data_IF_383309331402
#
_entry.id   IF_383309331402
#
_cell.length_a   1.000
_cell.length_b   1.000
_cell.length_c   1.000
_cell.angle_alpha   90.00
_cell.angle_beta   90.00
_cell.angle_gamma   90.00
#
_symmetry.space_group_name_H-M   'P 1'
#
loop_
_entity.id
_entity.type
_entity.pdbx_description
1 polymer ?
#
# COMPACT_ATOMS: atom_id res chain seq x y z
N UNK A 1 -15.09 -27.27 -21.00
CA UNK A 1 -16.49 -28.12 -21.14
C UNK A 1 -16.44 -28.65 -19.16
N UNK A 2 -15.86 -29.21 -18.82
CA UNK A 2 -15.61 -29.68 -17.14
C UNK A 2 -16.00 -28.31 -16.22
N UNK A 3 -14.99 -27.27 -16.49
CA UNK A 3 -14.91 -26.38 -15.38
C UNK A 3 -15.91 -25.56 -16.14
N UNK A 4 -16.27 -25.39 -17.19
CA UNK A 4 -18.12 -24.49 -17.04
C UNK A 4 -19.14 -24.46 -16.13
N UNK A 5 -19.15 -26.43 -16.68
CA UNK A 5 -20.56 -26.67 -15.79
C UNK A 5 -20.33 -26.59 -14.47
N UNK A 6 -19.13 -26.69 -13.51
CA UNK A 6 -18.97 -26.10 -11.96
C UNK A 6 -19.19 -24.99 -11.93
N UNK A 7 -19.15 -24.05 -12.43
CA UNK A 7 -19.41 -22.99 -12.05
C UNK A 7 -20.77 -22.21 -12.40
N UNK A 8 -21.60 -22.66 -13.43
CA UNK A 8 -22.75 -22.54 -14.09
C UNK A 8 -24.05 -22.03 -13.34
N UNK A 9 -24.01 -22.73 -11.74
CA UNK A 9 -24.79 -22.36 -11.03
C UNK A 9 -24.85 -21.13 -10.31
N UNK A 10 -23.67 -20.80 -10.38
CA UNK A 10 -22.80 -19.08 -9.55
C UNK A 10 -23.28 -17.88 -10.74
N UNK A 11 -22.08 -18.10 -12.61
CA UNK A 11 -22.24 -17.09 -12.81
C UNK A 11 -22.72 -17.81 -14.88
N UNK A 12 -23.52 -16.95 -15.57
CA UNK A 12 -22.86 -17.49 -16.64
C UNK A 12 -21.57 -17.14 -17.55
N UNK A 13 -20.86 -17.97 -18.08
CA UNK A 13 -19.54 -17.78 -18.71
C UNK A 13 -20.08 -17.29 -20.34
N UNK A 14 -20.16 -16.07 -20.93
CA UNK A 14 -20.37 -15.74 -22.76
C UNK A 14 -19.26 -16.69 -23.01
N UNK A 15 -19.74 -17.18 -24.48
CA UNK A 15 -19.29 -17.47 -25.42
C UNK A 15 -17.77 -17.25 -25.72
N UNK A 16 -17.79 -15.88 -26.15
CA UNK A 16 -16.10 -15.56 -26.34
C UNK A 16 -14.89 -14.97 -25.18
N UNK A 17 -15.73 -15.81 -23.53
CA UNK A 17 -14.37 -16.11 -22.99
C UNK A 17 -13.81 -17.17 -22.94
N UNK A 18 -12.16 -17.21 -22.78
CA UNK A 18 -11.55 -18.36 -22.90
C UNK A 18 -10.94 -18.63 -21.72
N UNK A 19 -11.32 -19.45 -20.77
CA UNK A 19 -10.12 -20.35 -19.81
C UNK A 19 -8.99 -20.26 -19.55
N UNK A 20 -8.66 -19.58 -19.44
CA UNK A 20 -6.97 -18.95 -19.26
C UNK A 20 -6.04 -19.25 -18.13
N UNK A 21 -7.03 -20.08 -16.81
CA UNK A 21 -6.10 -20.36 -15.53
C UNK A 21 -7.14 -21.50 -15.20
N UNK A 22 -6.34 -22.60 -14.64
CA UNK A 22 -7.38 -23.78 -13.98
C UNK A 22 -6.64 -24.47 -13.62
N UNK A 23 -6.00 -24.25 -11.98
CA UNK A 23 -4.98 -24.45 -11.33
C UNK A 23 -5.80 -24.92 -9.95
N UNK A 24 -4.58 -25.76 -9.29
CA UNK A 24 -4.77 -25.89 -7.75
C UNK A 24 -3.59 -25.56 -7.49
N UNK A 25 -3.68 -24.38 -6.00
CA UNK A 25 -2.42 -24.18 -5.00
C UNK A 25 -2.90 -23.94 -4.07
N UNK A 26 -2.03 -24.06 -2.79
CA UNK A 26 -2.99 -24.16 -1.80
C UNK A 26 -4.10 -24.56 -1.14
N UNK A 27 -4.42 -25.92 -1.61
CA UNK A 27 -5.52 -26.26 -1.25
C UNK A 27 -6.69 -25.15 -1.74
N UNK A 28 -6.86 -24.56 -2.78
CA UNK A 28 -7.75 -23.80 -3.35
C UNK A 28 -7.62 -23.69 -4.86
N UNK A 29 -8.57 -24.36 -5.75
CA UNK A 29 -9.43 -24.08 -6.90
C UNK A 29 -9.25 -22.61 -7.34
N UNK A 30 -8.64 -22.73 -8.73
CA UNK A 30 -8.52 -21.03 -9.46
C UNK A 30 -9.13 -21.29 -10.67
N UNK A 31 -9.69 -20.95 -11.15
CA UNK A 31 -10.30 -20.53 -12.40
C UNK A 31 -10.57 -18.96 -13.06
N UNK A 32 -9.89 -18.82 -14.09
CA UNK A 32 -10.06 -17.65 -14.38
C UNK A 32 -10.09 -17.70 -16.09
N UNK A 33 -11.00 -16.98 -16.91
CA UNK A 33 -11.69 -16.59 -17.68
C UNK A 33 -11.35 -15.40 -18.47
N UNK A 34 -10.87 -15.08 -19.65
CA UNK A 34 -10.63 -14.05 -20.37
C UNK A 34 -11.35 -14.08 -21.37
N UNK A 35 -11.88 -12.42 -21.64
CA UNK A 35 -12.55 -12.16 -23.15
C UNK A 35 -11.04 -12.22 -24.30
N UNK A 36 -11.78 -12.88 -25.08
CA UNK A 36 -10.89 -13.07 -26.29
C UNK A 36 -9.96 -11.28 -26.39
N UNK A 37 -11.00 -10.63 -26.77
CA UNK A 37 -10.85 -9.29 -27.45
C UNK A 37 -10.51 -8.00 -26.52
N UNK A 38 -10.74 -8.67 -25.53
CA UNK A 38 -9.91 -7.56 -24.17
C UNK A 38 -10.10 -8.32 -22.66
N UNK A 39 -8.65 -8.66 -22.92
CA UNK A 39 -8.25 -9.17 -21.40
C UNK A 39 -8.44 -8.60 -20.07
N UNK A 40 -8.87 -7.55 -20.11
CA UNK A 40 -9.15 -6.71 -18.99
C UNK A 40 -10.22 -6.92 -18.68
N UNK A 41 -11.25 -7.82 -19.40
CA UNK A 41 -12.26 -7.92 -18.94
C UNK A 41 -12.44 -9.67 -18.84
N UNK A 42 -12.63 -9.62 -17.40
CA UNK A 42 -12.61 -11.24 -16.92
C UNK A 42 -13.75 -11.98 -15.77
N UNK A 43 -13.83 -12.96 -15.78
CA UNK A 43 -13.87 -13.70 -14.59
C UNK A 43 -13.37 -14.46 -13.51
N UNK A 44 -13.21 -14.15 -12.63
CA UNK A 44 -12.20 -14.78 -11.61
C UNK A 44 -12.89 -15.89 -10.45
N UNK A 45 -12.89 -17.03 -10.40
CA UNK A 45 -13.57 -17.89 -9.35
C UNK A 45 -12.70 -18.99 -8.84
N UNK A 46 -12.45 -18.59 -7.12
CA UNK A 46 -11.84 -19.84 -6.10
C UNK A 46 -12.95 -20.31 -5.74
N UNK A 47 -12.29 -21.91 -5.21
CA UNK A 47 -13.00 -22.55 -4.47
C UNK A 47 -12.32 -22.85 -3.42
N UNK A 48 -12.35 -23.37 -2.05
CA UNK A 48 -11.85 -24.30 -0.98
C UNK A 48 -12.20 -25.78 -1.61
N UNK A 49 -10.64 -26.47 -2.19
CA UNK A 49 -10.46 -27.96 -2.75
C UNK A 49 -11.10 -28.89 -2.03
N UNK A 50 -11.29 -28.90 -0.44
CA UNK A 50 -11.39 -29.31 -0.53
C UNK A 50 -13.43 -29.73 0.00
N UNK A 51 -14.03 -28.58 0.09
CA UNK A 51 -15.50 -28.66 0.42
C UNK A 51 -15.85 -28.21 -0.78
N UNK A 52 -15.22 -27.28 -2.06
CA UNK A 52 -15.96 -26.47 -2.60
C UNK A 52 -16.94 -26.07 -2.27
N UNK A 53 -16.28 -24.88 -1.29
CA UNK A 53 -16.86 -23.58 -0.88
C UNK A 53 -16.26 -22.81 -1.88
N UNK A 54 -17.69 -21.80 -2.27
CA UNK A 54 -16.87 -20.60 -2.83
C UNK A 54 -15.85 -19.35 -1.79
N UNK A 55 -15.01 -19.05 -2.16
CA UNK A 55 -14.18 -17.98 -1.77
C UNK A 55 -14.08 -16.78 -2.17
N UNK A 56 -14.35 -16.82 -3.71
CA UNK A 56 -13.64 -15.69 -4.29
C UNK A 56 -14.58 -15.84 -5.72
N UNK A 57 -15.29 -14.81 -5.46
CA UNK A 57 -15.81 -14.45 -6.99
C UNK A 57 -15.18 -12.45 -7.81
N UNK A 58 -14.87 -12.89 -8.74
CA UNK A 58 -14.51 -11.56 -9.31
C UNK A 58 -14.86 -11.34 -10.60
N UNK A 59 -15.72 -10.64 -11.14
CA UNK A 59 -16.31 -10.32 -12.85
C UNK A 59 -15.58 -8.82 -12.85
N UNK A 60 -15.08 -8.56 -13.89
CA UNK A 60 -14.62 -7.51 -14.64
C UNK A 60 -14.92 -6.93 -15.55
N UNK A 61 -16.15 -6.63 -15.93
CA UNK A 61 -16.63 -6.10 -17.52
C UNK A 61 -16.73 -4.39 -17.24
N UNK A 62 -17.07 -4.27 -19.04
CA UNK A 62 -17.24 -2.80 -18.96
C UNK A 62 -18.42 -2.45 -17.88
N UNK A 63 -17.92 -1.38 -17.15
CA UNK A 63 -19.00 -0.70 -16.22
C UNK A 63 -20.06 -0.20 -16.98
N UNK A 64 -21.12 -0.58 -16.25
CA UNK A 64 -22.43 0.55 -16.67
C UNK A 64 -22.07 1.67 -16.68
N UNK A 65 -22.21 2.58 -17.53
CA UNK A 65 -22.44 3.94 -17.09
C UNK A 65 -22.86 4.85 -16.51
N UNK A 66 -24.26 4.23 -15.99
CA UNK A 66 -25.50 4.25 -15.64
C UNK A 66 -25.08 4.16 -14.30
N UNK A 67 -25.57 5.20 -13.37
CA UNK A 67 -25.65 5.87 -12.10
C UNK A 67 -26.51 4.17 -11.24
N UNK A 68 -25.76 3.89 -10.47
CA UNK A 68 -27.41 3.11 -9.65
C UNK A 68 -28.07 3.22 -8.82
N UNK A 69 -29.56 2.64 -9.77
CA UNK A 69 -30.83 3.16 -9.26
C UNK A 69 -31.24 2.51 -8.36
N UNK A 70 -30.61 1.12 -8.01
CA UNK A 70 -30.89 0.55 -6.56
C UNK A 70 -31.16 1.03 -5.68
N UNK A 71 -32.23 1.06 -4.59
CA UNK A 71 -31.97 1.44 -3.44
C UNK A 71 -30.91 0.47 -2.49
N UNK A 72 -30.06 0.82 -1.32
CA UNK A 72 -29.41 -0.10 -0.55
C UNK A 72 -30.18 -0.97 -0.06
N UNK A 73 -31.28 -0.98 0.29
CA UNK A 73 -32.11 -2.18 0.20
C UNK A 73 -32.08 -3.32 -0.32
N UNK A 74 -32.82 -2.69 -1.72
CA UNK A 74 -32.63 -3.85 -2.75
C UNK A 74 -31.22 -4.59 -2.83
N UNK A 75 -30.05 -3.76 -2.93
CA UNK A 75 -28.71 -4.50 -2.97
C UNK A 75 -28.50 -5.21 -2.20
N UNK A 76 -29.06 -5.13 -0.65
CA UNK A 76 -28.89 -5.81 0.66
C UNK A 76 -29.37 -7.18 0.35
N UNK A 77 -30.54 -7.12 -0.27
CA UNK A 77 -31.54 -7.72 -0.29
C UNK A 77 -30.66 -8.93 -1.55
N UNK A 78 -29.97 -8.25 -3.06
CA UNK A 78 -29.71 -9.50 -4.01
C UNK A 78 -28.56 -9.75 -3.29
N UNK A 79 -27.47 -9.34 -2.17
CA UNK A 79 -26.45 -9.83 -1.35
C UNK A 79 -26.84 -11.29 -0.48
N UNK A 80 -28.28 -10.98 -0.11
CA UNK A 80 -28.72 -12.02 1.18
C UNK A 80 -29.19 -13.13 0.24
N UNK A 81 -29.65 -13.03 -0.49
CA UNK A 81 -29.91 -14.15 -1.85
C UNK A 81 -29.02 -15.02 -2.09
N UNK A 82 -27.71 -14.10 -2.77
CA UNK A 82 -26.52 -14.81 -2.75
C UNK A 82 -25.67 -15.82 -1.99
N UNK A 83 -25.87 -15.26 -0.72
CA UNK A 83 -25.15 -15.96 0.58
C UNK A 83 -26.30 -17.28 0.95
N UNK A 84 -27.44 -16.61 0.55
CA UNK A 84 -28.99 -17.94 1.04
C UNK A 84 -28.57 -18.93 0.53
N UNK A 85 -27.43 -18.66 -0.82
CA UNK A 85 -27.24 -20.01 -1.96
C UNK A 85 -26.31 -20.77 -1.99
N UNK A 86 -25.09 -19.82 -1.67
CA UNK A 86 -23.80 -20.21 -1.68
C UNK A 86 -23.12 -19.63 -1.07
N UNK A 87 -23.31 -19.29 0.21
CA UNK A 87 -22.81 -19.42 1.35
C UNK A 87 -23.36 -19.19 2.93
N UNK A 88 -25.02 -20.00 3.07
CA UNK A 88 -25.37 -19.66 4.32
C UNK A 88 -25.41 -19.51 5.55
N UNK A 89 -24.03 -20.36 5.65
CA UNK A 89 -23.30 -20.06 7.37
C UNK A 89 -23.21 -18.49 7.35
N UNK A 90 -22.64 -18.12 6.72
CA UNK A 90 -22.26 -16.68 6.49
C UNK A 90 -23.83 -15.64 7.53
N UNK A 91 -24.41 -15.71 6.47
CA UNK A 91 -26.11 -15.19 7.72
C UNK A 91 -26.12 -15.43 8.50
N UNK A 92 -26.27 -16.92 8.84
CA UNK A 92 -26.42 -17.64 10.28
C UNK A 92 -25.25 -16.90 11.51
N UNK A 93 -24.03 -17.09 11.07
CA UNK A 93 -23.37 -16.25 12.08
C UNK A 93 -23.03 -15.15 12.21
N UNK A 94 -23.38 -14.19 11.17
CA UNK A 94 -22.95 -12.77 11.05
C UNK A 94 -24.00 -11.76 11.27
N UNK A 95 -24.06 -11.22 12.58
CA UNK A 95 -25.25 -10.42 13.27
C UNK A 95 -24.97 -9.13 12.53
N UNK A 96 -24.27 -8.39 12.06
CA UNK A 96 -23.90 -7.01 11.43
C UNK A 96 -23.34 -7.22 9.92
N UNK A 97 -24.67 -5.48 9.41
CA UNK A 97 -24.41 -5.86 7.94
C UNK A 97 -23.51 -4.20 7.51
N UNK A 98 -22.70 -4.27 6.79
CA UNK A 98 -22.64 -2.62 6.23
C UNK A 98 -23.10 -2.71 4.55
N UNK A 99 -23.82 -1.32 4.25
CA UNK A 99 -24.04 -1.17 2.57
C UNK A 99 -23.37 0.42 2.57
N UNK A 100 -22.48 0.10 1.41
CA UNK A 100 -21.90 1.44 1.13
C UNK A 100 -21.97 1.92 -0.19
N UNK A 101 -22.79 2.81 -0.59
CA UNK A 101 -23.59 3.40 -2.17
C UNK A 101 -21.62 3.84 -2.76
N UNK A 102 -21.39 3.17 -3.93
CA UNK A 102 -20.74 3.61 -4.91
C UNK A 102 -21.68 4.50 -5.88
N UNK A 103 -20.93 4.74 -7.24
CA UNK A 103 -21.78 5.39 -8.32
C UNK A 103 -22.27 4.41 -9.43
N UNK A 104 -21.85 3.42 -9.18
CA UNK A 104 -22.31 2.53 -10.00
C UNK A 104 -22.90 1.03 -9.44
N UNK A 105 -22.54 0.68 -8.25
CA UNK A 105 -22.44 -0.11 -7.23
C UNK A 105 -22.90 0.04 -5.70
N UNK A 106 -23.59 -1.70 -5.46
CA UNK A 106 -23.52 -0.94 -4.46
C UNK A 106 -22.42 -2.45 -3.17
N UNK A 107 -21.68 -1.54 -2.32
CA UNK A 107 -20.58 -2.62 -1.06
C UNK A 107 -21.79 -3.32 -0.12
N UNK A 108 -20.94 -4.77 -0.01
CA UNK A 108 -22.58 -4.73 1.10
C UNK A 108 -21.49 -6.19 1.92
N UNK A 109 -21.47 -5.09 3.00
CA UNK A 109 -20.06 -6.45 4.17
C UNK A 109 -20.81 -7.02 4.93
N UNK A 110 -21.07 -8.48 5.14
CA UNK A 110 -21.87 -8.90 6.34
C UNK A 110 -20.61 -9.24 7.51
N UNK A 111 -20.08 -9.35 8.46
CA UNK A 111 -19.54 -9.49 9.67
C UNK A 111 -20.30 -10.22 10.80
N UNK A 112 -19.39 -10.31 11.50
CA UNK A 112 -19.86 -10.94 12.49
C UNK A 112 -19.21 -9.71 13.78
N UNK A 113 -20.04 -9.40 15.03
CA UNK A 113 -19.81 -8.37 15.89
C UNK A 113 -19.79 -9.36 17.21
N UNK A 114 -19.44 -8.56 18.18
CA UNK A 114 -19.33 -8.49 19.51
C UNK A 114 -19.94 -7.29 20.24
N UNK A 115 -20.54 -7.02 21.22
CA UNK A 115 -21.42 -5.81 21.90
C UNK A 115 -21.23 -4.77 20.82
N UNK A 116 -22.18 -5.22 19.77
CA UNK A 116 -22.49 -4.41 18.71
C UNK A 116 -20.87 -3.07 18.32
N UNK A 117 -19.64 -3.68 17.77
CA UNK A 117 -18.06 -3.62 17.40
C UNK A 117 -18.14 -4.82 16.61
N UNK A 118 -17.71 -4.43 15.36
CA UNK A 118 -17.42 -5.38 14.20
C UNK A 118 -16.03 -6.19 14.35
N UNK A 119 -16.32 -7.30 14.20
CA UNK A 119 -15.13 -8.37 14.53
C UNK A 119 -14.11 -8.59 13.19
N UNK A 120 -13.18 -7.66 12.94
CA UNK A 120 -12.40 -7.89 12.11
C UNK A 120 -11.91 -9.25 11.44
N UNK A 121 -11.99 -9.02 9.71
CA UNK A 121 -11.81 -10.19 9.14
C UNK A 121 -12.73 -11.31 9.24
N UNK A 122 -13.78 -10.86 9.33
CA UNK A 122 -14.91 -12.22 9.84
C UNK A 122 -16.34 -11.88 8.63
N UNK A 123 -16.75 -12.74 8.05
CA UNK A 123 -17.89 -12.79 7.50
C UNK A 123 -17.71 -12.96 5.84
N UNK A 124 -18.62 -12.03 4.97
CA UNK A 124 -18.03 -11.91 3.50
C UNK A 124 -18.30 -10.33 2.99
N UNK A 125 -17.41 -10.16 2.08
CA UNK A 125 -17.60 -8.59 1.31
C UNK A 125 -18.49 -8.80 -0.17
N UNK A 126 -19.25 -8.13 -0.52
CA UNK A 126 -19.88 -8.30 -1.57
C UNK A 126 -20.00 -7.11 -2.84
N UNK A 127 -20.11 -7.34 -3.69
CA UNK A 127 -20.22 -6.00 -4.73
C UNK A 127 -21.41 -5.85 -5.57
N UNK A 128 -22.49 -5.44 -5.56
CA UNK A 128 -23.66 -5.55 -6.12
C UNK A 128 -23.69 -4.50 -7.50
N UNK A 129 -24.24 -4.58 -8.50
CA UNK A 129 -23.72 -3.60 -9.83
C UNK A 129 -25.12 -3.67 -10.01
N UNK A 130 -25.20 -2.31 -10.59
CA UNK A 130 -26.33 -1.85 -11.54
C UNK A 130 -27.13 -2.86 -12.58
N UNK A 131 -26.62 -3.67 -12.42
CA UNK A 131 -27.74 -4.67 -13.35
C UNK A 131 -27.98 -5.33 -12.51
N UNK A 132 -28.00 -5.90 -11.40
CA UNK A 132 -28.39 -6.91 -9.89
C UNK A 132 -27.75 -7.84 -10.02
N UNK A 133 -26.45 -7.79 -10.44
CA UNK A 133 -25.68 -9.49 -10.51
C UNK A 133 -24.56 -8.98 -8.98
N UNK A 134 -23.81 -9.54 -8.60
CA UNK A 134 -23.26 -10.14 -7.55
C UNK A 134 -21.38 -10.15 -8.57
N UNK A 135 -21.00 -9.28 -8.77
CA UNK A 135 -19.93 -8.90 -9.52
C UNK A 135 -18.57 -9.36 -8.62
N UNK A 136 -18.25 -8.86 -6.96
CA UNK A 136 -17.47 -9.39 -6.32
C UNK A 136 -17.99 -10.18 -5.16
N UNK A 137 -17.48 -11.18 -5.20
CA UNK A 137 -17.42 -11.55 -3.62
C UNK A 137 -16.37 -12.30 -2.98
N UNK A 138 -15.86 -12.37 -1.64
CA UNK A 138 -14.89 -12.67 -0.94
C UNK A 138 -15.41 -12.69 0.97
N UNK A 139 -15.16 -14.57 0.52
CA UNK A 139 -15.32 -14.55 2.43
C UNK A 139 -14.01 -15.01 2.91
N UNK A 140 -14.83 -14.01 4.44
CA UNK A 140 -13.26 -13.91 5.22
C UNK A 140 -13.78 -14.87 6.59
N UNK A 141 -14.58 -15.73 6.23
CA UNK A 141 -14.86 -16.69 6.83
C UNK A 141 -15.51 -16.53 8.33
N UNK A 142 -16.05 -17.48 9.37
CA UNK A 142 -16.23 -17.64 10.75
C UNK A 142 -15.29 -17.53 11.74
N UNK A 143 -15.15 -17.09 12.30
CA UNK A 143 -14.25 -17.36 13.32
C UNK A 143 -14.32 -17.04 15.14
N UNK A 144 -14.23 -17.66 15.62
CA UNK A 144 -14.94 -17.43 17.24
C UNK A 144 -14.37 -16.09 18.09
N UNK A 145 -16.00 -15.47 18.87
CA UNK A 145 -16.06 -14.54 18.97
C UNK A 145 -15.58 -14.73 20.44
N UNK A 146 -14.42 -13.33 20.54
CA UNK A 146 -13.69 -13.24 21.93
C UNK A 146 -15.03 -12.71 22.94
N UNK A 147 -14.17 -12.57 24.07
CA UNK A 147 -14.88 -12.59 25.55
C UNK A 147 -14.42 -11.12 25.46
N UNK A 148 -16.43 -10.36 26.15
CA UNK A 148 -16.37 -8.58 26.17
C UNK A 148 -14.96 -8.66 28.02
N UNK A 149 -14.39 -8.21 28.23
CA UNK A 149 -13.64 -7.74 29.08
C UNK A 149 -14.92 -7.39 30.27
N UNK A 150 -14.52 -7.62 31.51
CA UNK A 150 -15.21 -7.31 32.40
C UNK A 150 -14.95 -5.77 32.80
N UNK A 151 -14.11 -5.36 33.04
CA UNK A 151 -14.19 -3.45 32.59
C UNK A 151 -13.38 -3.34 31.76
N UNK A 152 -13.69 -1.98 30.88
CA UNK A 152 -13.60 -0.84 29.62
C UNK A 152 -13.08 0.15 30.55
N UNK A 153 -12.07 1.13 30.42
CA UNK A 153 -11.70 2.09 30.69
C UNK A 153 -12.45 3.10 30.33
N UNK A 154 -12.63 3.82 31.03
CA UNK A 154 -13.38 5.65 30.71
C UNK A 154 -12.78 5.98 29.50
N UNK A 155 -13.44 6.87 28.54
CA UNK A 155 -12.83 7.45 27.14
C UNK A 155 -12.28 8.68 27.41
N UNK A 156 -12.61 9.27 28.23
CA UNK A 156 -12.41 10.80 28.67
C UNK A 156 -10.30 10.33 29.15
N UNK A 157 -10.19 9.69 29.76
CA UNK A 157 -8.72 8.93 30.64
C UNK A 157 -8.36 8.77 29.25
N UNK A 158 -8.57 8.06 28.27
CA UNK A 158 -7.50 7.55 27.39
C UNK A 158 -7.45 8.93 26.41
N UNK A 159 -8.22 9.77 26.05
CA UNK A 159 -8.38 11.11 25.72
C UNK A 159 -6.88 11.69 25.86
N UNK A 160 -6.79 12.14 27.70
CA UNK A 160 -6.01 12.49 28.13
C UNK A 160 -4.42 12.61 27.80
N UNK A 161 -4.78 10.77 27.75
CA UNK A 161 -3.15 9.98 28.06
C UNK A 161 -2.60 10.18 26.58
N UNK A 162 -3.83 10.12 25.52
CA UNK A 162 -3.31 10.30 24.24
C UNK A 162 -2.71 11.60 23.68
N UNK A 163 -3.51 12.43 24.13
CA UNK A 163 -2.93 14.07 24.10
C UNK A 163 -1.83 13.64 24.97
N UNK A 164 -1.89 13.97 26.23
CA UNK A 164 -0.15 13.90 26.72
C UNK A 164 1.07 13.37 26.15
N UNK A 165 1.27 12.51 25.00
CA UNK A 165 1.81 12.39 24.55
C UNK A 165 1.69 12.73 22.74
N UNK A 166 1.05 13.47 22.30
CA UNK A 166 1.08 13.82 20.69
C UNK A 166 2.02 15.40 20.61
N UNK A 167 2.74 15.42 19.29
CA UNK A 167 3.89 16.05 19.30
C UNK A 167 3.18 16.17 17.83
N UNK A 168 3.59 17.15 16.98
CA UNK A 168 3.55 17.69 15.56
C UNK A 168 4.95 17.97 15.56
N UNK A 169 4.83 17.32 14.52
CA UNK A 169 6.40 17.98 13.07
C UNK A 169 6.26 18.65 12.12
N UNK A 170 6.83 19.29 11.63
CA UNK A 170 6.97 20.03 10.52
C UNK A 170 7.31 19.61 9.84
N UNK A 171 6.63 19.53 8.03
CA UNK A 171 6.77 18.51 6.91
C UNK A 171 6.46 19.55 5.82
N UNK A 172 7.17 19.09 4.83
CA UNK A 172 6.75 19.71 3.35
C UNK A 172 5.98 18.60 2.83
N UNK A 173 4.64 18.81 2.50
CA UNK A 173 4.02 18.05 1.50
C UNK A 173 3.13 18.35 0.47
N UNK A 174 2.68 17.89 -0.52
CA UNK A 174 1.89 17.77 -1.61
C UNK A 174 0.38 17.47 -1.01
N UNK A 175 -0.37 18.55 -1.91
CA UNK A 175 -1.63 18.98 -1.44
C UNK A 175 -2.21 18.63 -2.28
N UNK A 176 -2.33 17.22 -2.70
CA UNK A 176 -3.17 16.95 -3.99
C UNK A 176 -5.25 17.36 -3.46
N UNK A 177 -5.41 18.81 -4.37
CA UNK A 177 -6.83 19.29 -4.27
C UNK A 177 -8.19 17.56 -4.33
N UNK A 178 -7.76 16.86 -4.91
CA UNK A 178 -8.55 15.40 -4.99
C UNK A 178 -8.56 14.88 -3.70
N UNK A 179 -7.35 14.75 -2.85
CA UNK A 179 -7.73 14.15 -1.66
C UNK A 179 -7.94 14.59 -0.44
N UNK A 180 -6.95 16.16 -0.53
CA UNK A 180 -7.42 17.22 0.63
C UNK A 180 -8.25 18.25 0.64
N UNK A 181 -8.62 18.99 1.51
CA UNK A 181 -9.72 19.71 1.66
C UNK A 181 -9.28 20.71 2.51
N UNK A 182 -9.90 22.04 2.69
CA UNK A 182 -9.95 23.18 4.07
C UNK A 182 -11.76 22.58 4.17
N UNK A 183 -11.80 23.02 5.15
CA UNK A 183 -13.24 23.42 5.19
C UNK A 183 -13.79 24.19 4.60
N UNK A 184 -13.27 25.50 4.08
CA UNK A 184 -14.08 26.49 3.71
C UNK A 184 -13.40 26.58 1.88
N UNK A 185 -12.81 25.02 1.36
CA UNK A 185 -12.28 24.89 0.04
C UNK A 185 -11.07 23.81 -0.16
N UNK A 186 -10.31 24.29 -0.91
CA UNK A 186 -9.19 22.98 -1.56
C UNK A 186 -7.83 23.64 -1.41
N UNK A 187 -6.72 23.26 -1.01
CA UNK A 187 -5.37 23.23 -1.17
C UNK A 187 -5.53 23.61 -2.68
N UNK A 188 -4.33 24.51 -3.20
CA UNK A 188 -3.41 24.33 -4.38
C UNK A 188 -2.73 23.09 -4.60
N UNK A 189 -2.44 22.89 -5.73
CA UNK A 189 -1.84 21.14 -5.98
C UNK A 189 -0.77 21.58 -6.40
N UNK A 190 0.30 21.99 -4.72
CA UNK A 190 1.28 22.14 -4.96
C UNK A 190 2.20 21.83 -3.56
N UNK A 191 3.27 22.02 -3.05
CA UNK A 191 4.02 21.62 -1.61
C UNK A 191 4.17 22.84 -1.05
N UNK A 192 3.26 22.38 0.29
CA UNK A 192 3.02 23.63 1.51
C UNK A 192 3.35 22.87 2.21
N UNK A 193 4.05 23.87 3.30
CA UNK A 193 4.67 23.89 5.14
C UNK A 193 3.54 23.67 5.26
N UNK A 194 3.75 22.43 6.20
CA UNK A 194 2.49 21.58 7.29
C UNK A 194 2.84 20.99 8.23
N UNK A 195 2.10 20.88 9.94
CA UNK A 195 2.29 20.50 10.90
C UNK A 195 1.36 19.27 11.03
N UNK A 196 2.17 18.16 10.60
CA UNK A 196 1.67 16.44 10.84
C UNK A 196 1.52 16.11 12.18
N UNK A 197 0.65 14.97 12.79
CA UNK A 197 0.83 14.12 14.38
C UNK A 197 1.82 13.15 14.29
N UNK A 198 2.49 13.90 14.88
CA UNK A 198 3.64 12.38 14.74
C UNK A 198 3.52 10.90 15.54
N UNK A 199 2.33 10.86 16.25
CA UNK A 199 1.71 9.77 16.64
C UNK A 199 0.11 9.71 16.02
N UNK A 200 -0.22 9.17 14.74
CA UNK A 200 -1.33 9.08 13.95
C UNK A 200 -2.38 8.12 14.46
N UNK A 201 -1.58 7.20 14.83
CA UNK A 201 -2.27 5.85 14.73
C UNK A 201 -2.40 5.68 16.65
N UNK A 202 -2.79 5.30 17.29
CA UNK A 202 -2.41 4.37 19.05
C UNK A 202 -3.40 3.05 18.87
N UNK A 203 -2.90 2.47 19.60
CA UNK A 203 -3.02 1.14 20.12
C UNK A 203 -3.29 1.22 21.45
N UNK A 204 -4.10 1.62 22.38
CA UNK A 204 -5.13 1.34 23.70
C UNK A 204 -5.35 -0.02 24.36
N UNK A 205 -4.85 -0.45 24.87
CA UNK A 205 -5.88 -1.78 25.44
C UNK A 205 -7.30 -1.16 26.10
N UNK A 206 -8.17 -1.79 25.61
CA UNK A 206 -9.88 -1.20 26.49
C UNK A 206 -9.46 -1.67 27.84
N UNK A 207 -9.27 -2.54 28.35
CA UNK A 207 -9.21 -2.94 30.05
C UNK A 207 -7.99 -2.22 30.62
N UNK A 208 -6.78 -2.58 30.47
CA UNK A 208 -5.95 -1.84 31.44
C UNK A 208 -5.29 -0.67 30.90
N UNK A 209 -5.65 0.10 29.95
CA UNK A 209 -5.42 1.76 29.63
C UNK A 209 -4.11 2.50 29.54
N UNK A 210 -3.12 0.73 29.16
CA UNK A 210 -1.53 0.75 28.61
C UNK A 210 -2.10 0.64 27.05
N UNK A 211 -0.74 1.06 26.85
CA UNK A 211 -0.32 1.02 25.33
C UNK A 211 0.19 -0.36 24.84
N UNK A 212 -0.50 -0.86 23.99
CA UNK A 212 -0.46 -2.06 23.12
C UNK A 212 1.48 -2.30 22.30
N UNK A 213 1.47 -1.02 22.27
CA UNK A 213 3.43 -0.65 21.14
C UNK A 213 4.15 0.49 22.07
N UNK A 214 5.39 0.45 22.33
CA UNK A 214 6.28 1.38 22.30
C UNK A 214 5.92 2.68 21.15
N UNK A 215 7.21 3.79 21.43
CA UNK A 215 7.73 5.13 20.34
C UNK A 215 7.62 4.39 18.94
N UNK A 216 8.51 3.70 18.95
CA UNK A 216 9.37 2.82 17.51
C UNK A 216 8.45 2.12 16.97
N UNK A 217 7.13 1.70 16.97
CA UNK A 217 5.84 1.26 16.55
C UNK A 217 5.40 2.45 15.95
N UNK A 218 5.44 3.27 16.62
CA UNK A 218 4.92 4.47 16.13
C UNK A 218 5.36 5.45 15.21
N UNK A 219 6.65 5.72 15.96
CA UNK A 219 7.58 6.47 15.16
C UNK A 219 8.82 6.06 14.66
N UNK A 220 8.79 6.16 13.02
CA UNK A 220 10.52 5.88 12.40
C UNK A 220 11.29 6.58 12.76
N UNK A 221 12.31 6.07 13.56
CA UNK A 221 13.23 6.81 13.97
C UNK A 221 14.42 6.89 12.50
N UNK A 222 15.29 7.81 12.76
CA UNK A 222 15.91 8.34 11.94
C UNK A 222 17.40 8.72 12.49
N UNK A 223 18.57 8.59 11.96
CA UNK A 223 19.98 8.50 11.81
C UNK A 223 20.77 9.73 11.36
N UNK A 224 21.72 10.42 11.63
CA UNK A 224 22.18 11.73 10.81
C UNK A 224 23.31 10.81 10.20
N UNK A 225 23.11 10.95 8.85
CA UNK A 225 24.66 10.23 7.86
C UNK A 225 25.72 10.87 8.12
N UNK A 226 26.67 9.76 8.85
CA UNK A 226 28.36 10.67 8.97
C UNK A 226 28.93 10.88 7.84
N UNK A 227 29.33 11.97 7.15
CA UNK A 227 30.10 11.60 5.53
C UNK A 227 31.05 11.46 5.28
N UNK A 228 31.32 10.46 4.55
CA UNK A 228 32.19 9.77 4.02
C UNK A 228 34.21 10.61 4.50
N UNK A 229 35.25 10.02 4.89
CA UNK A 229 36.29 10.51 4.34
C UNK A 229 36.78 11.08 3.22
N UNK A 230 37.34 12.06 2.76
CA UNK A 230 37.74 12.49 1.80
C UNK A 230 38.01 11.26 0.45
N UNK A 231 38.84 10.52 1.30
CA UNK A 231 39.86 9.47 0.59
C UNK A 231 38.94 8.24 0.06
N UNK A 232 37.87 7.97 0.51
CA UNK A 232 36.64 7.11 0.63
C UNK A 232 35.65 7.61 -0.57
N UNK A 233 35.60 8.84 -1.00
CA UNK A 233 34.81 9.73 -1.93
C UNK A 233 35.63 9.30 -3.09
N UNK A 234 34.93 8.41 -3.84
CA UNK A 234 35.14 7.99 -5.02
C UNK A 234 33.92 8.75 -6.30
N UNK A 235 34.38 9.66 -7.05
CA UNK A 235 33.61 9.83 -8.01
C UNK A 235 32.98 8.87 -8.95
N UNK A 236 31.94 8.33 -8.89
CA UNK A 236 31.46 7.27 -9.78
C UNK A 236 30.20 8.09 -10.85
N UNK A 237 30.82 7.18 -11.81
CA UNK A 237 30.40 7.44 -13.23
C UNK A 237 28.80 6.88 -13.73
N UNK A 238 27.59 7.35 -13.08
CA UNK A 238 26.64 6.77 -13.01
C UNK A 238 26.07 6.24 -14.56
N UNK A 239 26.82 6.44 -15.69
CA UNK A 239 26.06 5.97 -16.69
C UNK A 239 27.70 4.59 -16.78
N UNK A 240 28.52 4.46 -16.02
CA UNK A 240 29.29 3.54 -16.05
C UNK A 240 28.92 2.42 -14.95
N UNK A 241 28.40 3.31 -14.05
CA UNK A 241 27.65 2.13 -12.37
C UNK A 241 26.40 0.90 -13.63
N UNK A 242 25.53 1.01 -14.73
CA UNK A 242 24.78 0.12 -14.87
C UNK A 242 25.12 -0.79 -16.02
N UNK A 243 26.32 -0.50 -16.52
CA UNK A 243 27.06 -0.89 -17.66
C UNK A 243 25.97 -2.12 -18.21
N UNK A 244 25.09 -1.60 -18.98
CA UNK A 244 24.13 -2.29 -19.71
C UNK A 244 25.10 -3.47 -20.72
N UNK A 245 25.04 -4.56 -20.73
CA UNK A 245 26.02 -5.08 -21.46
C UNK A 245 24.81 -4.86 -22.39
N UNK A 246 25.44 -4.37 -23.67
CA UNK A 246 24.30 -4.32 -25.21
C UNK A 246 24.55 -5.73 -26.04
N UNK A 247 26.17 -6.31 -26.15
CA UNK A 247 26.14 -7.27 -26.59
C UNK A 247 24.87 -8.28 -26.14
N UNK A 248 24.74 -8.96 -24.86
CA UNK A 248 23.46 -9.68 -24.21
C UNK A 248 22.36 -9.14 -24.29
N UNK A 249 22.24 -7.84 -24.11
CA UNK A 249 20.80 -7.23 -23.40
C UNK A 249 19.55 -6.22 -24.28
N UNK A 250 18.93 -6.31 -24.65
CA UNK A 250 18.43 -5.23 -25.61
C UNK A 250 17.61 -4.51 -24.97
N UNK A 251 17.29 -3.05 -25.28
CA UNK A 251 16.09 -2.55 -25.49
C UNK A 251 14.71 -2.81 -25.79
N UNK A 252 13.95 -2.95 -24.95
CA UNK A 252 12.82 -4.16 -24.99
C UNK A 252 11.53 -2.94 -24.70
N UNK A 253 11.83 -1.66 -24.08
CA UNK A 253 10.87 -0.45 -24.20
C UNK A 253 11.49 0.45 -23.57
N UNK A 254 10.78 1.52 -24.15
CA UNK A 254 11.17 3.46 -23.70
C UNK A 254 9.41 3.96 -23.40
N UNK A 255 9.36 4.89 -22.55
CA UNK A 255 8.14 5.24 -21.89
C UNK A 255 8.58 6.68 -21.75
N UNK A 256 8.23 7.81 -21.93
CA UNK A 256 8.50 8.78 -21.77
C UNK A 256 7.06 9.69 -21.47
N UNK A 257 7.09 10.91 -20.43
CA UNK A 257 5.90 11.11 -20.07
C UNK A 257 6.22 13.25 -20.23
N UNK A 258 6.10 14.01 -19.35
CA UNK A 258 6.11 15.05 -19.24
C UNK A 258 7.83 15.12 -18.83
N UNK A 259 8.07 14.78 -17.80
CA UNK A 259 8.96 14.61 -16.94
C UNK A 259 10.02 14.13 -16.77
N UNK A 260 10.15 12.30 -17.32
CA UNK A 260 10.64 11.74 -16.92
C UNK A 260 10.67 10.36 -18.59
N UNK A 261 11.96 10.31 -18.46
CA UNK A 261 12.37 8.99 -19.39
C UNK A 261 12.80 7.75 -18.85
N UNK A 262 11.92 6.83 -19.02
CA UNK A 262 12.00 5.21 -18.51
C UNK A 262 12.16 4.55 -19.72
N UNK A 263 13.51 3.76 -19.14
CA UNK A 263 14.33 2.59 -20.49
C UNK A 263 14.08 1.05 -19.43
N UNK A 264 13.64 -0.02 -20.80
CA UNK A 264 13.79 -1.11 -20.12
C UNK A 264 14.56 -2.03 -20.70
N UNK A 265 15.98 -2.57 -20.52
CA UNK A 265 16.54 -3.46 -21.01
C UNK A 265 16.61 -4.63 -20.52
N UNK A 266 16.63 -5.73 -21.13
CA UNK A 266 16.53 -7.26 -20.93
C UNK A 266 17.05 -7.82 -21.66
N UNK A 267 17.84 -9.11 -20.92
CA UNK A 267 18.08 -10.34 -21.40
C UNK A 267 17.12 -11.43 -21.55
N UNK A 268 16.84 -11.59 -23.00
CA UNK A 268 15.73 -12.89 -23.04
C UNK A 268 15.68 -14.34 -22.36
N UNK A 269 15.38 -15.22 -21.98
CA UNK A 269 15.34 -16.27 -21.67
C UNK A 269 15.56 -17.20 -23.14
N UNK A 270 17.29 -17.67 -22.72
CA UNK A 270 17.56 -18.58 -23.27
C UNK A 270 16.68 -19.87 -23.83
N UNK A 271 16.15 -20.26 -23.36
CA UNK A 271 15.00 -21.32 -23.24
C UNK A 271 13.63 -20.02 -23.48
N UNK A 272 12.71 -20.17 -24.41
CA UNK A 272 11.34 -19.29 -24.50
C UNK A 272 10.75 -20.83 -23.59
N UNK A 273 10.25 -19.95 -22.71
CA UNK A 273 9.11 -20.37 -21.99
C UNK A 273 7.70 -20.88 -23.49
N UNK A 274 8.08 -22.02 -24.29
CA UNK A 274 6.72 -22.43 -24.92
C UNK A 274 5.67 -22.56 -23.94
N UNK A 275 4.97 -21.47 -23.37
CA UNK A 275 3.74 -22.25 -22.90
C UNK A 275 2.77 -22.52 -23.71
N UNK A 276 2.46 -24.19 -23.69
CA UNK A 276 1.74 -24.60 -24.49
C UNK A 276 0.17 -23.74 -24.40
N UNK A 277 -0.40 -23.53 -25.32
CA UNK A 277 -2.01 -23.07 -24.72
C UNK A 277 -2.69 -23.86 -24.23
N UNK A 278 -2.31 -25.04 -23.87
CA UNK A 278 -2.94 -26.24 -23.12
C UNK A 278 -2.03 -26.23 -21.50
N UNK A 279 -1.55 -25.51 -21.13
CA UNK A 279 -0.87 -24.88 -19.97
C UNK A 279 -1.95 -24.07 -19.31
N UNK A 280 -2.22 -24.50 -18.02
CA UNK A 280 -3.53 -23.21 -17.46
C UNK A 280 -3.35 -23.42 -16.21
N UNK A 281 -1.82 -23.31 -15.50
CA UNK A 281 -1.71 -23.23 -14.38
C UNK A 281 -1.06 -21.78 -14.20
N UNK A 282 -1.37 -21.49 -13.19
CA UNK A 282 -1.27 -19.46 -12.77
C UNK A 282 0.00 -19.32 -12.55
N UNK A 283 0.78 -19.66 -12.70
CA UNK A 283 2.40 -19.26 -12.86
C UNK A 283 2.65 -19.68 -14.12
N UNK A 284 2.18 -20.20 -15.43
CA UNK A 284 2.57 -20.14 -17.00
C UNK A 284 1.26 -19.26 -17.18
N UNK A 285 0.37 -18.57 -16.92
CA UNK A 285 -0.19 -17.38 -17.22
C UNK A 285 0.72 -15.82 -16.59
N UNK A 286 1.04 -16.08 -15.33
CA UNK A 286 1.68 -14.53 -14.93
C UNK A 286 2.99 -14.40 -15.76
N UNK A 287 3.68 -15.71 -16.42
CA UNK A 287 5.07 -15.62 -16.91
C UNK A 287 4.57 -14.88 -18.11
N UNK A 288 3.78 -15.65 -18.80
CA UNK A 288 2.55 -14.88 -20.26
C UNK A 288 2.75 -13.61 -20.27
N UNK A 289 1.90 -13.23 -19.08
CA UNK A 289 1.08 -11.75 -19.06
C UNK A 289 1.78 -10.74 -18.30
N UNK A 290 3.56 -11.25 -17.68
CA UNK A 290 3.98 -10.15 -16.97
C UNK A 290 5.47 -10.19 -18.14
N UNK A 291 5.79 -9.32 -19.09
CA UNK A 291 6.80 -9.57 -19.74
C UNK A 291 7.58 -9.53 -19.02
N UNK A 292 8.11 -8.42 -17.87
CA UNK A 292 9.13 -8.41 -17.08
C UNK A 292 9.97 -9.50 -16.45
N UNK A 293 8.69 -10.93 -16.77
CA UNK A 293 8.54 -12.36 -15.75
C UNK A 293 9.57 -13.14 -17.14
N UNK A 294 9.54 -12.80 -18.34
CA UNK A 294 9.98 -13.65 -19.56
C UNK A 294 11.50 -13.63 -19.84
N UNK A 295 11.84 -12.56 -18.80
CA UNK A 295 13.36 -12.13 -19.02
C UNK A 295 14.27 -12.59 -17.52
N UNK A 296 15.39 -13.05 -18.08
CA UNK A 296 16.59 -13.79 -17.45
C UNK A 296 16.78 -12.74 -16.29
N UNK A 297 17.38 -11.42 -16.74
CA UNK A 297 17.74 -10.23 -16.10
C UNK A 297 17.10 -8.91 -16.66
N UNK A 298 16.73 -8.35 -15.92
CA UNK A 298 16.17 -6.70 -16.53
C UNK A 298 16.87 -5.88 -16.15
N UNK A 299 17.00 -4.59 -16.60
CA UNK A 299 17.38 -3.30 -15.83
C UNK A 299 16.62 -2.14 -16.79
N UNK A 300 15.76 -1.48 -15.28
CA UNK A 300 14.95 -0.31 -15.67
C UNK A 300 15.48 0.46 -15.17
N UNK A 301 15.40 2.01 -15.70
CA UNK A 301 16.46 3.23 -15.71
C UNK A 301 15.42 4.02 -16.18
N UNK A 302 15.15 5.47 -15.29
CA UNK A 302 14.18 6.46 -15.18
C UNK A 302 15.32 7.42 -15.28
N UNK A 303 15.82 8.53 -15.78
CA UNK A 303 16.27 9.97 -15.88
C UNK A 303 15.16 11.01 -15.69
N UNK A 304 15.30 11.94 -15.66
CA UNK A 304 14.95 13.66 -15.70
C UNK A 304 14.81 13.77 -17.17
N UNK A 305 14.28 14.36 -17.89
CA UNK A 305 14.51 14.25 -19.36
C UNK A 305 15.03 15.63 -19.74
N UNK A 306 14.98 16.78 -18.36
CA UNK A 306 15.48 17.63 -18.46
C UNK A 306 17.34 18.12 -18.81
N UNK A 307 17.42 17.50 -17.51
CA UNK A 307 18.98 17.02 -16.98
C UNK A 307 19.30 15.62 -16.99
N UNK A 308 19.14 14.77 -17.65
CA UNK A 308 19.27 13.39 -17.84
C UNK A 308 19.93 12.81 -16.30
N UNK A 309 19.33 13.91 -15.82
CA UNK A 309 19.40 12.99 -13.88
C UNK A 309 19.18 11.72 -13.59
N UNK A 310 19.52 10.92 -13.46
CA UNK A 310 18.89 9.26 -12.48
C UNK A 310 18.02 9.67 -11.43
N UNK A 311 16.72 9.61 -11.61
CA UNK A 311 15.74 9.30 -10.62
C UNK A 311 15.72 8.03 -9.98
N UNK A 312 15.75 6.79 -11.11
CA UNK A 312 15.27 5.66 -10.51
C UNK A 312 16.18 4.48 -11.69
N UNK A 313 16.65 3.64 -10.97
CA UNK A 313 17.18 2.34 -10.83
C UNK A 313 17.20 1.31 -10.07
N UNK A 314 16.45 -0.16 -11.57
CA UNK A 314 16.48 -1.96 -10.84
C UNK A 314 16.77 -2.58 -11.24
N UNK A 315 17.52 -3.09 -11.08
CA UNK A 315 18.12 -4.58 -11.80
C UNK A 315 17.34 -5.72 -10.41
N UNK A 316 16.69 -6.70 -11.51
CA UNK A 316 16.00 -7.64 -11.69
C UNK A 316 16.97 -9.02 -12.38
N UNK A 317 17.07 -9.74 -11.48
CA UNK A 317 17.34 -11.43 -12.12
C UNK A 317 18.10 -12.04 -10.94
N UNK A 318 17.94 -13.74 -10.44
CA UNK A 318 18.77 -13.97 -9.77
C UNK A 318 19.83 -14.41 -9.88
N UNK A 319 20.88 -13.84 -8.82
CA UNK A 319 21.91 -14.85 -8.66
C UNK A 319 21.67 -15.03 -6.69
N UNK A 320 21.26 -16.68 -6.54
CA UNK A 320 21.49 -16.92 -5.55
C UNK A 320 22.65 -17.06 -4.69
N UNK A 321 23.25 -16.45 -4.45
CA UNK A 321 24.89 -16.19 -3.78
C UNK A 321 25.13 -15.91 -2.51
N UNK A 322 26.23 -16.43 -1.96
CA UNK A 322 25.66 -16.13 -0.08
C UNK A 322 26.77 -14.91 -0.10
N UNK A 323 26.49 -13.85 0.75
CA UNK A 323 26.67 -12.45 0.70
C UNK A 323 28.58 -12.88 1.13
N UNK A 324 29.22 -11.82 0.62
CA UNK A 324 30.53 -11.75 1.11
C UNK A 324 30.74 -10.09 2.08
N UNK A 325 29.82 -9.46 1.46
CA UNK A 325 30.40 -8.17 2.33
C UNK A 325 29.57 -8.09 3.30
N UNK A 326 29.78 -7.48 4.17
CA UNK A 326 29.06 -7.30 5.91
C UNK A 326 28.13 -5.86 4.93
N UNK A 327 26.53 -5.82 5.88
CA UNK A 327 26.29 -4.61 6.15
C UNK A 327 26.67 -3.06 6.10
N UNK A 328 27.92 -3.26 7.38
CA UNK A 328 28.53 -1.94 7.00
C UNK A 328 29.07 -1.87 5.55
N UNK A 329 29.83 -2.58 4.82
CA UNK A 329 30.52 -2.26 3.32
C UNK A 329 29.22 -2.24 2.42
N UNK A 330 27.97 -2.64 2.48
CA UNK A 330 27.24 -2.46 1.94
C UNK A 330 26.79 -1.14 2.08
N UNK A 331 26.51 -0.58 3.02
CA UNK A 331 26.19 1.35 3.71
C UNK A 331 27.43 1.73 3.43
N UNK A 332 28.61 1.43 3.23
CA UNK A 332 29.61 2.56 2.71
C UNK A 332 29.41 2.17 1.33
N UNK A 333 29.03 1.49 0.50
CA UNK A 333 29.13 1.32 -1.08
C UNK A 333 27.49 2.36 -1.04
N UNK A 334 26.42 2.31 -0.26
CA UNK A 334 25.32 2.84 -0.77
C UNK A 334 25.82 4.48 -0.90
N UNK A 335 26.66 4.88 0.54
CA UNK A 335 26.86 6.33 0.75
C UNK A 335 28.20 6.72 -0.50
N UNK A 336 28.42 5.94 -0.96
CA UNK A 336 29.89 6.70 -2.27
C UNK A 336 28.78 6.51 -2.98
N UNK A 337 27.93 6.02 -3.13
CA UNK A 337 26.75 6.75 -4.70
C UNK A 337 25.23 7.64 -4.28
N UNK A 338 25.21 7.93 -3.02
CA UNK A 338 24.37 8.64 -2.42
C UNK A 338 24.95 10.14 -3.11
N UNK A 339 26.39 10.35 -2.36
CA UNK A 339 27.50 11.70 -2.24
C UNK A 339 27.91 12.13 -3.92
N UNK A 340 27.13 11.30 -4.72
CA UNK A 340 27.38 11.79 -6.11
C UNK A 340 26.39 12.33 -6.74
N UNK A 341 24.73 11.60 -6.47
CA UNK A 341 23.70 12.21 -6.68
C UNK A 341 23.52 13.41 -5.72
N UNK A 342 23.80 13.07 -4.62
CA UNK A 342 23.11 14.11 -3.34
C UNK A 342 24.76 15.08 -2.85
N UNK A 343 25.00 16.07 -3.37
CA UNK A 343 25.72 17.09 -2.86
C UNK A 343 26.36 17.44 -1.45
N UNK A 344 25.26 17.21 -0.92
CA UNK A 344 25.31 17.21 0.62
C UNK A 344 24.05 16.44 1.46
N UNK A 345 24.88 15.60 1.08
CA UNK A 345 23.93 14.17 1.80
C UNK A 345 23.32 14.35 3.56
N UNK A 346 24.69 14.84 4.13
CA UNK A 346 24.42 14.34 5.78
C UNK A 346 23.59 15.29 5.94
N UNK A 347 23.12 16.79 4.98
CA UNK A 347 22.40 17.55 5.19
C UNK A 347 20.70 17.00 4.60
N UNK A 348 20.75 16.73 3.77
CA UNK A 348 19.67 16.31 2.88
C UNK A 348 18.64 14.42 3.33
N UNK A 349 19.64 14.02 3.79
CA UNK A 349 19.21 12.33 3.98
C UNK A 349 19.75 12.14 5.43
N UNK A 350 18.66 11.44 6.19
CA UNK A 350 19.03 10.57 7.05
C UNK A 350 18.53 8.90 7.12
N UNK A 351 19.01 8.63 7.58
CA UNK A 351 18.87 6.82 7.48
C UNK A 351 17.60 6.27 8.33
N UNK A 352 16.79 5.81 7.88
CA UNK A 352 15.19 4.97 8.51
C UNK A 352 16.14 4.05 9.15
N UNK A 353 16.24 3.89 10.66
CA UNK A 353 16.03 2.65 11.44
C UNK A 353 14.93 1.71 11.43
N UNK A 354 14.61 0.81 11.01
CA UNK A 354 13.53 -0.35 11.48
C UNK A 354 14.24 -1.56 11.50
N UNK A 355 14.58 -2.63 12.64
CA UNK A 355 14.80 -3.45 12.78
C UNK A 355 14.18 -4.75 11.96
N UNK A 356 13.07 -4.76 11.50
CA UNK A 356 11.96 -6.00 11.08
C UNK A 356 12.83 -5.74 9.59
N UNK A 357 12.52 -4.53 8.95
CA UNK A 357 12.95 -4.23 7.70
C UNK A 357 15.35 -4.53 7.52
N UNK A 358 15.74 -4.54 8.13
CA UNK A 358 17.15 -4.63 8.42
C UNK A 358 16.82 -6.25 8.56
N UNK A 359 16.61 -7.10 9.48
CA UNK A 359 16.76 -8.11 9.29
C UNK A 359 15.69 -9.34 8.33
N UNK A 360 14.86 -8.55 7.66
CA UNK A 360 14.09 -9.13 5.89
C UNK A 360 15.21 -8.79 5.08
N UNK A 361 15.78 -7.46 5.01
CA UNK A 361 16.38 -6.78 3.89
C UNK A 361 17.75 -6.22 4.23
N UNK A 362 18.78 -6.86 4.62
CA UNK A 362 19.66 -6.35 5.65
C UNK A 362 20.94 -5.30 4.83
N UNK A 363 20.30 -5.67 3.70
CA UNK A 363 21.67 -4.58 2.48
C UNK A 363 20.56 -3.47 1.79
N UNK A 364 19.28 -3.01 2.03
CA UNK A 364 18.37 -2.61 1.86
C UNK A 364 18.57 -1.33 2.80
N UNK A 365 18.61 -0.08 2.12
CA UNK A 365 18.78 1.29 2.82
C UNK A 365 17.80 2.33 2.41
N UNK A 366 17.16 3.01 3.38
CA UNK A 366 15.77 3.76 2.95
C UNK A 366 16.29 5.13 4.08
N UNK A 367 16.10 6.24 3.15
CA UNK A 367 16.39 7.56 4.02
C UNK A 367 15.20 8.49 3.42
N UNK A 368 14.99 9.01 5.01
CA UNK A 368 13.59 9.88 4.66
C UNK A 368 15.06 11.72 4.40
N UNK A 369 13.92 12.38 3.35
CA UNK A 369 14.57 13.93 2.62
C UNK A 369 14.40 15.03 3.53
N UNK A 370 15.60 16.40 3.67
CA UNK A 370 15.76 16.86 4.59
C UNK A 370 15.73 18.13 3.43
N UNK A 371 15.30 19.53 3.66
CA UNK A 371 15.21 20.82 3.27
C UNK A 371 14.83 21.11 4.11
N UNK A 372 16.23 22.36 3.73
CA UNK A 372 16.08 23.36 5.08
C UNK A 372 15.74 23.01 6.08
N UNK A 373 16.40 21.94 6.77
CA UNK A 373 15.93 20.71 7.91
C UNK A 373 14.24 20.58 8.41
N UNK A 374 13.88 20.53 7.55
CA UNK A 374 12.55 20.27 7.49
C UNK A 374 11.96 18.62 6.74
N UNK A 375 11.42 17.87 7.26
CA UNK A 375 11.35 16.77 6.70
C UNK A 375 10.48 16.85 5.27
N UNK A 376 10.58 16.17 4.22
CA UNK A 376 9.84 16.32 3.19
C UNK A 376 8.71 14.73 3.27
N UNK A 377 7.46 14.80 3.30
CA UNK A 377 6.52 14.09 3.70
C UNK A 377 6.04 12.99 2.41
N UNK A 378 5.98 11.55 2.64
CA UNK A 378 6.02 10.81 1.83
C UNK A 378 6.79 10.53 0.28
N UNK A 379 8.22 11.26 0.75
CA UNK A 379 8.95 11.17 0.21
C UNK A 379 10.41 10.08 0.68
N UNK A 380 10.84 9.35 -0.01
CA UNK A 380 12.47 8.75 0.18
C UNK A 380 13.19 8.07 -0.54
N UNK A 381 14.45 8.11 0.04
CA UNK A 381 15.73 7.75 -1.24
C UNK A 381 15.42 6.23 -0.90
N UNK A 382 16.09 5.64 -1.95
CA UNK A 382 16.01 4.06 -1.35
C UNK A 382 17.32 3.49 -2.37
N UNK A 383 18.29 3.10 -1.46
CA UNK A 383 19.50 2.03 -2.14
C UNK A 383 19.31 1.10 -1.75
N UNK A 384 19.51 -0.43 -3.00
CA UNK A 384 19.66 -1.46 -2.19
C UNK A 384 21.41 -2.23 -2.90
N UNK A 385 21.90 -2.71 -2.21
CA UNK A 385 23.33 -3.21 -2.95
C UNK A 385 23.20 -4.70 -2.96
N UNK A 386 23.87 -5.11 -3.40
CA UNK A 386 24.28 -6.78 -4.04
C UNK A 386 25.53 -7.06 -3.13
N UNK A 387 25.19 -8.12 -1.82
CA UNK A 387 26.39 -8.13 -0.61
C UNK A 387 27.20 -9.04 -1.20
N UNK A 388 27.16 -9.59 -2.62
CA UNK A 388 27.91 -10.44 -3.30
C UNK A 388 29.26 -9.54 -4.10
N UNK A 389 28.47 -8.43 -5.13
CA UNK A 389 29.45 -8.11 -6.16
C UNK A 389 29.42 -6.56 -5.28
N UNK A 390 29.13 -5.90 -4.42
CA UNK A 390 28.87 -4.68 -3.95
C UNK A 390 28.94 -3.73 -4.86
N UNK A 391 27.71 -4.01 -6.00
CA UNK A 391 27.40 -3.10 -6.65
C UNK A 391 25.65 -2.47 -6.39
N UNK A 392 25.21 -1.20 -6.97
CA UNK A 392 24.04 -0.64 -6.39
C UNK A 392 23.13 -1.77 -7.68
N UNK A 393 21.94 -2.44 -6.87
CA UNK A 393 21.47 -3.09 -7.54
C UNK A 393 19.50 -2.54 -7.76
N UNK A 394 19.34 -1.63 -6.83
CA UNK A 394 18.20 -0.61 -6.25
C UNK A 394 18.63 0.65 -6.38
N UNK A 395 17.97 1.36 -7.05
CA UNK A 395 17.70 2.88 -6.84
C UNK A 395 16.54 3.94 -6.82
N UNK A 396 16.50 4.24 -5.81
CA UNK A 396 15.00 5.17 -6.26
C UNK A 396 15.39 6.82 -5.73
N UNK A 397 15.52 7.72 -6.42
CA UNK A 397 15.46 9.25 -5.39
C UNK A 397 14.14 10.39 -5.98
N UNK A 398 14.51 11.64 -5.62
CA UNK A 398 13.33 12.33 -6.08
C UNK A 398 14.41 13.59 -7.11
N UNK A 399 13.91 13.64 -8.13
CA UNK A 399 14.03 14.72 -9.18
C UNK A 399 15.17 16.30 -8.01
N UNK A 400 16.18 16.46 -8.60
CA UNK A 400 16.89 17.11 -7.89
C UNK A 400 16.17 18.68 -8.36
N UNK A 401 15.46 19.21 -8.99
CA UNK A 401 15.12 20.27 -9.12
C UNK A 401 14.04 20.27 -8.14
N UNK A 402 12.78 19.86 -7.84
CA UNK A 402 12.27 19.29 -6.51
C UNK A 402 12.62 20.16 -5.59
N UNK A 403 14.06 19.30 -4.94
CA UNK A 403 14.75 19.77 -3.65
C UNK A 403 15.17 21.35 -3.79
N UNK A 404 15.32 22.01 -5.26
CA UNK A 404 15.89 23.01 -5.53
C UNK A 404 14.60 24.28 -5.01
N UNK A 405 13.50 23.88 -6.00
CA UNK A 405 12.22 24.39 -5.52
C UNK A 405 12.05 24.29 -3.99
N UNK A 406 11.95 23.57 -3.32
CA UNK A 406 11.64 23.65 -1.93
C UNK A 406 12.79 24.45 -0.85
N UNK A 407 13.68 24.45 -1.41
CA UNK A 407 15.16 25.01 -0.97
C UNK A 407 15.05 26.75 -0.67
N UNK A 408 13.63 26.76 -2.24
CA UNK A 408 13.66 28.60 -1.83
C UNK A 408 12.55 29.24 -1.24
N UNK A 409 11.65 28.18 -0.78
CA UNK A 409 10.40 28.41 0.02
C UNK A 409 10.82 29.02 1.65
N UNK A 410 9.72 30.50 1.84
CA UNK A 410 9.75 30.34 2.88
C UNK A 410 9.57 29.81 3.77
N UNK A 411 10.23 29.77 5.01
CA UNK A 411 10.25 28.65 6.20
C UNK A 411 9.44 29.23 7.48
N UNK A 412 9.44 30.55 7.03
CA UNK A 412 8.78 31.21 8.60
C UNK A 412 7.27 31.22 8.79
N UNK A 413 7.04 30.54 9.99
CA UNK A 413 5.57 29.79 9.95
C UNK A 413 5.16 30.65 10.71
N UNK A 414 3.41 31.12 10.46
CA UNK A 414 3.03 31.88 11.31
C UNK A 414 2.04 31.59 12.83
N UNK A 415 2.13 30.37 13.39
CA UNK A 415 1.66 29.37 13.86
C UNK A 415 2.89 28.45 14.51
N UNK A 416 3.32 28.47 15.34
CA UNK A 416 3.62 27.59 16.55
C UNK A 416 3.85 25.71 16.32
N UNK A 417 4.32 25.02 16.44
CA UNK A 417 4.35 23.49 16.91
C UNK A 417 3.04 23.71 18.37
N UNK A 418 3.26 24.15 19.07
CA UNK A 418 2.54 24.56 20.54
C UNK A 418 0.84 24.51 20.06
N UNK A 419 0.69 25.54 18.57
CA UNK A 419 -0.75 25.92 18.66
C UNK A 419 -1.49 24.99 17.60
N UNK A 420 -0.42 24.84 16.40
CA UNK A 420 -0.88 23.32 15.52
C UNK A 420 -1.25 22.13 17.14
N UNK A 421 -0.37 21.92 18.09
CA UNK A 421 -1.09 20.69 18.40
C UNK A 421 -2.25 20.97 19.14
N UNK A 422 -2.18 22.38 19.96
CA UNK A 422 -3.76 23.17 20.82
C UNK A 422 -5.21 22.59 19.53
N UNK A 423 -4.58 22.95 18.21
CA UNK A 423 -6.43 22.96 17.10
C UNK A 423 -5.93 21.33 17.18
N UNK A 424 -5.10 20.44 16.90
CA UNK A 424 -5.20 19.00 16.65
C UNK A 424 -6.39 18.25 17.35
N UNK A 425 -5.79 18.64 19.47
CA UNK A 425 -5.60 18.11 20.21
C UNK A 425 -7.46 18.32 20.34
N UNK A 426 -8.28 19.18 20.05
CA UNK A 426 -9.41 19.77 20.15
C UNK A 426 -10.40 18.86 19.24
N UNK A 427 -9.70 18.24 17.59
CA UNK A 427 -10.70 17.28 17.26
C UNK A 427 -10.34 16.09 17.41
N UNK A 428 -9.02 15.66 18.26
CA UNK A 428 -8.67 14.50 18.93
C UNK A 428 -9.82 13.33 19.79
N UNK A 429 -10.25 12.46 19.32
CA UNK A 429 -11.14 11.30 20.19
C UNK A 429 -10.58 10.30 19.99
N UNK A 430 -11.09 9.59 20.73
CA UNK A 430 -10.89 7.87 20.45
C UNK A 430 -12.38 7.33 20.01
N UNK A 431 -12.00 6.19 19.44
CA UNK A 431 -12.92 4.80 19.42
C UNK A 431 -12.60 3.71 19.57
N UNK A 432 -13.19 2.39 20.33
CA UNK A 432 -13.19 1.74 20.46
C UNK A 432 -13.94 0.16 19.29
N UNK A 433 -12.56 -0.57 19.16
CA UNK A 433 -12.93 -1.67 17.99
C UNK A 433 -12.38 -3.01 18.51
N UNK A 434 -12.25 -4.24 18.12
CA UNK A 434 -11.74 -5.02 17.84
C UNK A 434 -10.28 -5.10 16.83
N UNK A 435 -9.21 -5.41 17.41
CA UNK A 435 -8.16 -5.58 17.03
C UNK A 435 -7.73 -7.08 16.38
N UNK A 436 -7.29 -7.41 15.62
CA UNK A 436 -6.53 -9.02 15.51
C UNK A 436 -4.93 -8.76 15.64
N UNK A 437 -4.72 -9.66 16.59
CA UNK A 437 -3.22 -9.33 16.96
C UNK A 437 -2.54 -10.76 16.21
N UNK A 438 -3.17 -11.07 15.10
CA UNK A 438 -2.74 -12.24 14.79
C UNK A 438 -1.62 -12.34 13.45
N UNK A 439 -0.81 -12.72 13.63
CA UNK A 439 0.29 -13.73 13.13
C UNK A 439 0.28 -15.32 12.73
N UNK A 440 -0.39 -15.64 14.28
CA UNK A 440 -0.88 -17.13 13.82
C UNK A 440 -1.86 -17.64 13.02
N UNK A 441 -2.80 -18.92 12.77
CA UNK A 441 -3.49 -19.43 11.70
C UNK A 441 -4.70 -18.77 12.77
N UNK A 442 -4.88 -18.69 14.18
CA UNK A 442 -5.88 -18.51 14.42
C UNK A 442 -6.22 -17.13 15.34
N UNK A 443 -7.26 -15.97 14.76
CA UNK A 443 -7.21 -14.80 15.01
C UNK A 443 -6.92 -14.65 17.25
N UNK A 444 -6.35 -13.19 17.47
CA UNK A 444 -6.21 -13.30 18.60
C UNK A 444 -7.49 -12.19 18.94
N UNK A 445 -8.27 -11.69 18.90
CA UNK A 445 -8.99 -10.52 19.26
C UNK A 445 -8.82 -10.02 20.61
N UNK A 446 -8.08 -8.77 20.56
CA UNK A 446 -8.27 -7.43 21.94
C UNK A 446 -9.22 -6.47 21.76
N UNK A 447 -9.54 -6.24 22.61
CA UNK A 447 -10.57 -4.56 22.26
C UNK A 447 -9.66 -3.85 22.50
N UNK A 448 -9.20 -2.67 22.18
CA UNK A 448 -8.93 -1.28 21.54
C UNK A 448 -9.41 -0.03 21.82
N UNK A 449 -8.78 0.81 22.35
CA UNK A 449 -9.05 2.02 21.78
C UNK A 449 -8.28 2.82 20.80
N UNK A 450 -8.22 2.92 19.35
CA UNK A 450 -7.50 3.97 18.21
C UNK A 450 -8.04 5.17 18.50
N UNK A 451 -6.64 6.23 18.49
CA UNK A 451 -7.33 7.59 17.73
C UNK A 451 -7.70 7.64 16.68
N UNK A 452 -9.00 8.88 16.30
CA UNK A 452 -9.54 9.66 15.36
C UNK A 452 -9.79 10.58 15.80
N UNK A 453 -10.30 11.30 14.63
CA UNK A 453 -10.09 12.96 13.93
C UNK A 453 -11.44 13.05 13.68
N UNK A 454 -11.89 11.64 13.33
CA UNK A 454 -13.53 11.86 12.74
C UNK A 454 -14.26 11.92 13.30
N UNK A 455 -15.51 12.75 13.10
CA UNK A 455 -16.62 12.74 13.84
C UNK A 455 -17.27 11.85 13.76
N UNK A 456 -17.60 11.79 15.43
CA UNK A 456 -18.90 11.09 15.64
C UNK A 456 -19.65 10.48 14.44
N UNK A 457 -19.65 8.97 13.22
CA UNK A 457 -21.06 8.71 12.37
C UNK A 457 -20.20 8.96 10.65
N UNK A 458 -19.10 9.68 10.98
CA UNK A 458 -18.33 10.21 9.57
C UNK A 458 -17.14 10.04 9.29
N UNK A 459 -17.11 8.61 8.61
CA UNK A 459 -15.81 8.42 8.13
C UNK A 459 -14.63 8.88 7.60
N UNK A 460 -15.52 9.46 6.73
CA UNK A 460 -15.30 10.13 5.49
C UNK A 460 -14.28 11.24 5.60
N UNK A 461 -14.25 12.22 6.37
CA UNK A 461 -13.26 13.16 6.61
C UNK A 461 -12.61 13.39 8.05
N UNK A 462 -11.11 12.94 7.85
CA UNK A 462 -10.46 13.42 8.83
C UNK A 462 -9.52 14.14 9.31
N UNK A 463 -9.24 14.75 9.88
CA UNK A 463 -8.28 15.87 9.78
C UNK A 463 -6.68 15.34 10.04
N UNK A 464 -5.89 15.80 8.77
CA UNK A 464 -4.56 15.04 8.44
C UNK A 464 -3.45 15.81 9.20
N UNK A 465 -3.87 17.44 8.50
CA UNK A 465 -2.58 18.35 8.43
C UNK A 465 -3.31 19.36 9.56
N UNK A 466 -2.19 20.69 9.50
CA UNK A 466 -2.83 21.28 9.99
C UNK A 466 -1.64 22.79 9.22
N UNK A 467 -2.01 23.93 8.17
CA UNK A 467 -1.49 24.39 7.30
C UNK A 467 -0.66 25.59 8.43
N UNK A 468 0.53 25.65 8.16
CA UNK A 468 1.78 26.16 8.82
C UNK A 468 1.34 28.03 8.77
N UNK A 469 1.08 28.01 7.64
CA UNK A 469 0.95 29.79 7.34
C UNK A 469 -0.68 30.37 8.24
N UNK A 470 -1.56 29.61 8.19
CA UNK A 470 -2.74 30.01 8.51
C UNK A 470 -3.61 29.20 9.54
N UNK A 471 -2.95 27.82 10.43
CA UNK A 471 -3.71 27.54 11.41
C UNK A 471 -4.44 26.81 10.86
N UNK A 472 -5.22 26.81 9.19
CA UNK A 472 -6.38 26.33 8.98
C UNK A 472 -6.15 24.21 9.05
N UNK A 473 -7.49 23.71 9.41
CA UNK A 473 -6.95 21.84 9.46
C UNK A 473 -7.32 21.51 7.98
N UNK A 474 -6.29 20.75 7.31
CA UNK A 474 -6.41 20.33 6.24
C UNK A 474 -7.23 18.75 6.29
N UNK A 475 -8.19 18.34 5.98
CA UNK A 475 -9.17 16.88 5.75
C UNK A 475 -8.35 16.49 4.70
N UNK A 476 -8.52 14.93 4.76
CA UNK A 476 -8.57 13.79 3.79
C UNK A 476 -10.02 13.38 3.45
N UNK A 477 -10.45 13.71 2.10
CA UNK A 477 -11.48 12.86 1.74
C UNK A 477 -11.66 11.82 1.39
#
# INVERSE_FOLDING_TARGET
>A
MKSRNKVEHLVTIPNDYKLVVGDTKNGEHILWWEQEEDCEQYIHICFKEKTNQLIELSINKESPKEAITLSEAEGKQIAERFLQTHAPHILKECNMVQVEKRKSSFWVEYMQEVNGYELPHTGAFMEVDSSKAVTKFRSKGIKEKPVWPEKVIDKEYVIEKVNERQEMERVFKRLDPVLYAYKDGKPKDEYALVYEPVFSTVFIDAKTGEDLHDRSHYVIETVSITPLRKEQRVKIDINECFKIDEGKMKKVREIEDETCKKMIWAEMLSESIESSEEDKSLDSYFNNKIPILQYEKSIIIEVDKETDELISYIEMGKEDRKPVLTRAQCFEKALQFLENIYPNVEEQLRLWMDEDDEEENPYHFKFHIYVNGIRLADEWVWVAVDAVSGKIVRYKGVPRWLLQKLSTYDTNVNISEQEALAIYMKETSVKLKWFDEGEDTTPKYRLIYTETTAKKGDNKESLRYIDAENGKVIYWK
#
